data_IF_556049875035
#
_entry.id   IF_556049875035
#
_cell.length_a   1.000
_cell.length_b   1.000
_cell.length_c   1.000
_cell.angle_alpha   90.00
_cell.angle_beta   90.00
_cell.angle_gamma   90.00
#
_symmetry.space_group_name_H-M   'P 1'
#
loop_
_entity.id
_entity.type
_entity.pdbx_description
1 polymer ?
#
# COMPACT_ATOMS: atom_id res chain seq x y z
N UNK A 1 -37.70 -29.96 -17.01
CA UNK A 1 -37.82 -30.19 -18.67
C UNK A 1 -37.56 -28.70 -19.15
N UNK A 2 -37.15 -28.28 -20.02
CA UNK A 2 -36.75 -26.88 -21.35
C UNK A 2 -36.84 -25.75 -20.22
N UNK A 3 -35.58 -25.04 -20.35
CA UNK A 3 -34.77 -24.38 -21.44
C UNK A 3 -35.91 -23.34 -22.16
N UNK A 4 -35.00 -21.87 -22.70
CA UNK A 4 -35.67 -20.87 -23.23
C UNK A 4 -34.93 -19.82 -23.18
N UNK A 5 -33.61 -19.84 -24.14
CA UNK A 5 -32.79 -18.22 -24.15
C UNK A 5 -33.42 -17.49 -25.00
N UNK A 6 -32.96 -16.01 -24.98
CA UNK A 6 -33.41 -14.99 -26.15
C UNK A 6 -32.50 -14.94 -26.85
N UNK A 7 -32.13 -14.31 -28.24
CA UNK A 7 -30.53 -13.93 -28.80
C UNK A 7 -31.07 -11.94 -29.24
N UNK A 8 -30.21 -11.74 -29.07
CA UNK A 8 -30.25 -10.27 -29.67
C UNK A 8 -29.40 -10.45 -30.72
N UNK A 9 -29.74 -9.95 -32.33
CA UNK A 9 -28.93 -9.63 -32.86
C UNK A 9 -28.14 -8.66 -33.69
N UNK A 10 -27.38 -8.56 -34.57
CA UNK A 10 -26.40 -7.52 -34.69
C UNK A 10 -27.03 -7.37 -36.36
N UNK A 11 -27.58 -5.87 -36.38
CA UNK A 11 -27.32 -5.69 -37.49
C UNK A 11 -26.36 -4.63 -38.38
N UNK A 12 -25.79 -4.93 -39.49
CA UNK A 12 -24.84 -3.97 -40.38
C UNK A 12 -25.53 -3.11 -40.96
N UNK A 13 -25.42 -1.57 -41.45
CA UNK A 13 -26.07 -0.94 -42.79
C UNK A 13 -25.17 0.19 -42.96
N UNK A 14 -24.13 0.43 -43.51
CA UNK A 14 -23.83 1.45 -44.40
C UNK A 14 -24.31 2.82 -44.68
N UNK A 15 -22.70 3.78 -44.72
CA UNK A 15 -23.29 5.01 -45.72
C UNK A 15 -23.98 5.96 -45.99
N UNK A 16 -23.42 7.05 -45.80
CA UNK A 16 -22.96 8.20 -46.55
C UNK A 16 -22.61 9.24 -45.95
N UNK A 17 -21.83 10.07 -46.83
CA UNK A 17 -21.18 11.42 -47.00
C UNK A 17 -21.56 12.99 -46.02
N UNK A 18 -21.11 13.95 -45.76
CA UNK A 18 -21.26 15.37 -46.10
C UNK A 18 -19.81 15.39 -45.55
N UNK A 19 -19.26 17.07 -46.30
CA UNK A 19 -18.34 17.70 -46.35
C UNK A 19 -18.49 19.43 -45.03
N UNK A 20 -17.06 19.59 -44.62
CA UNK A 20 -16.77 20.50 -44.35
C UNK A 20 -15.77 21.09 -43.24
N UNK A 21 -14.39 21.25 -43.62
CA UNK A 21 -13.79 21.84 -44.63
C UNK A 21 -12.70 23.58 -44.15
N UNK A 22 -11.83 23.37 -43.65
CA UNK A 22 -10.94 25.01 -43.58
C UNK A 22 -9.24 24.49 -43.69
N UNK A 23 -8.42 25.24 -44.58
CA UNK A 23 -7.33 24.66 -44.32
C UNK A 23 -6.56 25.70 -44.55
N UNK A 24 -5.18 26.21 -44.66
CA UNK A 24 -3.76 26.18 -45.05
C UNK A 24 -2.75 25.53 -44.25
N UNK A 25 -1.58 25.40 -44.60
CA UNK A 25 -0.94 25.69 -45.97
C UNK A 25 0.69 25.08 -46.08
N UNK A 26 0.88 24.64 -47.33
CA UNK A 26 2.33 24.08 -48.22
C UNK A 26 3.19 25.36 -47.69
N UNK A 27 4.80 24.02 -47.90
CA UNK A 27 5.34 24.57 -47.85
C UNK A 27 6.83 23.97 -48.18
N UNK A 28 7.35 23.15 -49.06
CA UNK A 28 8.56 22.22 -49.09
C UNK A 28 10.06 23.05 -48.80
N UNK A 29 10.75 22.48 -48.38
CA UNK A 29 12.33 22.78 -48.99
C UNK A 29 13.28 21.39 -48.66
N UNK A 30 13.38 20.86 -49.64
CA UNK A 30 14.92 19.66 -49.83
C UNK A 30 15.81 20.47 -50.05
N UNK A 31 16.56 19.99 -49.11
CA UNK A 31 18.43 20.05 -49.68
C UNK A 31 18.91 18.77 -48.55
N UNK A 32 20.34 18.67 -48.94
CA UNK A 32 20.83 17.25 -48.83
C UNK A 32 22.22 17.71 -47.94
N UNK A 33 22.78 16.28 -47.21
CA UNK A 33 23.92 16.23 -47.12
C UNK A 33 24.87 16.17 -45.60
N UNK A 34 25.11 14.95 -44.94
CA UNK A 34 26.08 14.61 -44.11
C UNK A 34 26.22 15.18 -42.75
N UNK A 35 26.42 14.71 -41.91
CA UNK A 35 27.58 14.23 -40.88
C UNK A 35 26.92 13.57 -40.28
N UNK A 36 27.51 11.97 -39.96
CA UNK A 36 27.72 11.29 -39.47
C UNK A 36 28.48 11.81 -38.05
N UNK A 37 27.97 11.74 -37.00
CA UNK A 37 28.93 11.75 -35.51
C UNK A 37 28.58 10.85 -34.69
N UNK A 38 29.77 9.87 -34.90
CA UNK A 38 29.72 8.34 -34.18
C UNK A 38 29.74 8.92 -32.88
N UNK A 39 28.79 8.87 -32.22
CA UNK A 39 28.89 8.38 -30.61
C UNK A 39 29.40 7.25 -29.73
N UNK A 40 29.99 6.51 -29.40
CA UNK A 40 30.57 5.29 -28.85
C UNK A 40 29.64 4.40 -28.20
N UNK A 41 28.91 3.83 -28.52
CA UNK A 41 28.34 2.48 -27.82
C UNK A 41 29.54 1.91 -27.44
N UNK A 42 29.93 2.01 -26.35
CA UNK A 42 30.53 1.13 -25.18
C UNK A 42 29.79 0.21 -25.51
N UNK A 43 30.25 -1.37 -26.30
CA UNK A 43 30.08 -2.49 -26.17
C UNK A 43 30.59 -3.19 -24.67
N UNK A 44 30.06 -3.67 -24.21
CA UNK A 44 31.03 -4.62 -23.22
C UNK A 44 31.63 -5.59 -24.17
N UNK A 45 32.94 -6.14 -24.08
CA UNK A 45 33.24 -7.04 -24.65
C UNK A 45 32.42 -8.72 -23.77
N UNK A 46 31.62 -9.69 -24.47
CA UNK A 46 31.67 -11.01 -23.99
C UNK A 46 33.02 -11.40 -24.71
N UNK A 47 33.85 -11.91 -23.00
CA UNK A 47 34.55 -13.27 -24.12
C UNK A 47 34.00 -14.46 -24.21
N UNK A 48 34.10 -14.75 -25.29
CA UNK A 48 34.06 -15.60 -26.19
C UNK A 48 35.28 -16.66 -25.22
N UNK A 49 34.94 -17.82 -24.12
CA UNK A 49 35.70 -19.06 -24.33
C UNK A 49 35.18 -20.03 -25.33
N UNK A 50 36.04 -20.60 -26.11
CA UNK A 50 35.93 -21.83 -26.50
C UNK A 50 36.45 -22.52 -25.98
N UNK A 51 35.79 -23.16 -25.57
CA UNK A 51 36.45 -24.90 -24.12
C UNK A 51 34.96 -25.89 -24.29
N UNK A 52 35.08 -26.54 -25.13
CA UNK A 52 34.57 -27.53 -24.68
C UNK A 52 34.29 -28.76 -23.62
N UNK A 53 34.48 -28.57 -22.70
CA UNK A 53 33.58 -29.45 -21.68
C UNK A 53 32.85 -29.36 -21.05
N UNK A 54 32.01 -29.91 -20.41
CA UNK A 54 30.54 -30.28 -19.35
C UNK A 54 31.11 -29.95 -17.78
N UNK A 55 30.60 -28.81 -17.58
CA UNK A 55 30.78 -27.82 -16.17
C UNK A 55 29.49 -26.75 -15.83
N UNK A 56 28.68 -27.50 -15.00
CA UNK A 56 27.23 -26.77 -14.70
C UNK A 56 28.02 -25.80 -14.14
N UNK A 57 27.42 -24.78 -14.15
CA UNK A 57 27.62 -23.46 -13.60
C UNK A 57 27.32 -23.48 -12.49
N UNK A 58 27.48 -24.00 -11.44
CA UNK A 58 26.84 -23.64 -9.76
C UNK A 58 26.85 -22.22 -9.56
N UNK A 59 25.93 -21.82 -9.45
CA UNK A 59 25.74 -20.09 -8.79
C UNK A 59 26.18 -20.38 -7.65
N UNK A 60 27.14 -19.55 -7.49
CA UNK A 60 27.02 -18.90 -5.91
C UNK A 60 26.74 -18.08 -5.34
N UNK A 61 26.34 -18.51 -4.41
CA UNK A 61 25.57 -17.11 -3.64
C UNK A 61 26.25 -15.78 -2.93
N UNK A 62 25.21 -14.78 -3.36
CA UNK A 62 26.20 -13.63 -3.52
C UNK A 62 26.53 -13.09 -1.35
N UNK A 63 26.48 -13.57 -1.04
CA UNK A 63 26.97 -13.68 0.23
C UNK A 63 27.51 -15.34 1.26
N UNK A 64 28.19 -15.57 1.74
CA UNK A 64 28.22 -16.89 2.40
C UNK A 64 27.62 -16.04 3.61
N UNK A 65 26.66 -16.91 4.03
CA UNK A 65 25.47 -16.78 5.25
C UNK A 65 24.07 -16.08 4.90
N UNK A 66 23.84 -15.48 3.45
CA UNK A 66 22.58 -15.24 2.91
C UNK A 66 21.59 -16.73 3.07
N UNK A 67 21.03 -17.49 3.80
CA UNK A 67 19.78 -18.28 2.84
C UNK A 67 19.18 -17.86 2.34
N UNK A 68 19.06 -18.16 1.19
CA UNK A 68 17.58 -17.70 0.36
C UNK A 68 16.00 -17.08 0.95
N UNK A 69 15.97 -17.74 2.61
CA UNK A 69 15.34 -17.70 3.12
C UNK A 69 15.44 -15.59 3.07
N UNK A 70 14.34 -14.87 2.69
CA UNK A 70 13.96 -13.76 3.45
C UNK A 70 13.22 -14.35 4.46
N UNK A 71 13.89 -14.68 6.13
CA UNK A 71 12.97 -15.09 7.02
C UNK A 71 11.86 -13.94 6.67
N UNK A 72 10.49 -14.79 7.23
CA UNK A 72 9.24 -14.18 7.35
C UNK A 72 9.51 -13.28 9.15
N UNK A 73 10.02 -12.05 8.25
CA UNK A 73 10.15 -10.49 9.26
C UNK A 73 9.14 -10.83 10.15
N UNK A 74 9.54 -11.00 11.68
CA UNK A 74 8.18 -10.66 12.52
C UNK A 74 7.44 -9.13 11.99
N UNK A 75 6.36 -9.40 12.31
CA UNK A 75 4.93 -7.90 11.78
C UNK A 75 4.63 -7.98 12.93
N UNK A 76 3.85 -8.97 14.52
CA UNK A 76 3.02 -8.72 14.17
C UNK A 76 3.92 -9.71 15.97
N UNK A 77 3.52 -9.86 17.62
CA UNK A 77 3.70 -10.73 18.39
C UNK A 77 3.26 -12.02 18.32
N UNK A 78 2.07 -12.64 17.89
CA UNK A 78 1.52 -13.93 17.31
C UNK A 78 0.78 -14.38 15.72
N UNK A 79 0.83 -14.84 15.76
CA UNK A 79 0.53 -15.23 13.78
C UNK A 79 -0.76 -16.27 14.32
N UNK A 80 -1.07 -16.87 15.52
CA UNK A 80 -1.64 -17.82 16.02
C UNK A 80 -3.23 -17.07 17.06
N UNK A 81 -2.61 -16.19 17.59
CA UNK A 81 -3.09 -15.27 18.68
C UNK A 81 -3.30 -13.59 18.31
N UNK A 82 -4.17 -13.10 18.71
CA UNK A 82 -4.20 -11.48 18.59
C UNK A 82 -3.81 -10.75 19.81
N UNK A 83 -2.35 -10.18 19.99
CA UNK A 83 -1.62 -9.97 20.46
C UNK A 83 -1.12 -8.76 20.13
N UNK A 84 -1.52 -7.82 21.32
CA UNK A 84 -1.68 -6.15 20.77
C UNK A 84 -0.08 -5.75 20.65
N UNK A 85 0.29 -5.52 19.65
CA UNK A 85 1.82 -4.96 19.30
C UNK A 85 2.67 -3.83 20.47
N UNK A 86 3.68 -3.98 21.20
CA UNK A 86 3.84 -2.63 22.23
C UNK A 86 4.38 -1.69 21.45
N UNK A 87 4.01 -0.35 21.58
CA UNK A 87 4.25 0.63 21.09
C UNK A 87 4.79 2.08 22.54
N UNK A 88 5.13 2.60 22.11
CA UNK A 88 5.64 3.71 23.03
C UNK A 88 4.16 4.74 23.26
N UNK A 89 4.24 5.64 24.47
CA UNK A 89 3.28 6.81 24.44
C UNK A 89 3.51 8.00 23.20
N UNK A 90 2.53 7.62 22.81
CA UNK A 90 3.06 9.63 21.96
C UNK A 90 1.65 10.32 22.31
N UNK A 91 1.92 11.37 22.61
CA UNK A 91 0.62 12.54 23.00
C UNK A 91 0.46 13.69 22.35
N UNK A 92 -1.10 13.75 22.60
CA UNK A 92 -1.64 13.96 21.44
C UNK A 92 -2.30 15.60 22.13
N UNK A 93 -2.15 16.52 22.28
CA UNK A 93 -2.24 17.30 23.54
C UNK A 93 -3.01 16.69 24.75
N UNK A 94 -3.92 15.95 25.43
CA UNK A 94 -4.38 15.45 26.59
C UNK A 94 -4.56 14.03 26.30
N UNK A 95 -4.42 13.81 24.66
CA UNK A 95 -4.93 12.91 24.31
C UNK A 95 -3.20 11.70 24.49
N UNK A 96 -3.21 10.43 24.83
CA UNK A 96 -2.19 9.13 24.84
C UNK A 96 -3.05 8.42 23.60
N UNK A 97 -1.68 8.35 22.80
CA UNK A 97 -1.61 7.14 21.69
C UNK A 97 -0.67 6.29 22.34
N UNK A 98 -0.97 4.62 22.30
CA UNK A 98 0.00 4.06 22.24
C UNK A 98 -0.33 2.16 23.05
N UNK A 99 0.32 1.45 23.25
CA UNK A 99 -0.30 0.09 23.18
C UNK A 99 -0.54 0.17 24.84
N UNK A 100 -0.46 1.26 25.57
CA UNK A 100 -1.09 0.99 27.23
C UNK A 100 -2.07 2.02 26.99
N UNK A 101 -2.62 1.88 26.12
CA UNK A 101 -3.96 3.26 26.06
C UNK A 101 -4.87 2.74 24.98
N UNK A 102 -6.31 3.06 25.54
CA UNK A 102 -7.57 2.45 24.23
C UNK A 102 -6.69 3.14 22.88
N UNK A 103 -7.51 2.23 22.06
CA UNK A 103 -7.61 2.60 20.38
C UNK A 103 -8.00 3.88 20.36
N UNK A 104 -7.71 4.85 20.03
CA UNK A 104 -8.32 6.52 19.78
C UNK A 104 -8.77 6.11 18.42
N UNK A 105 -10.29 7.04 18.48
CA UNK A 105 -11.35 7.10 17.48
C UNK A 105 -10.44 8.50 16.83
N UNK A 106 -11.05 8.69 15.76
CA UNK A 106 -10.44 10.36 15.10
C UNK A 106 -11.36 10.15 13.49
N UNK A 107 -11.51 11.44 13.40
CA UNK A 107 -12.53 12.00 12.09
C UNK A 107 -11.60 12.93 11.87
N UNK A 108 -12.46 13.73 10.50
CA UNK A 108 -11.94 14.56 9.82
C UNK A 108 -12.99 15.41 9.38
N UNK A 109 -13.17 16.82 9.61
CA UNK A 109 -13.84 17.86 9.70
C UNK A 109 -13.75 17.95 7.81
N UNK A 110 -15.18 18.65 7.29
CA UNK A 110 -15.46 18.63 5.97
C UNK A 110 -15.84 19.78 5.74
N UNK A 111 -15.75 20.88 6.88
CA UNK A 111 -16.66 21.83 6.49
C UNK A 111 -14.98 23.23 5.88
N UNK A 112 -15.12 23.84 5.33
CA UNK A 112 -14.20 24.58 4.44
C UNK A 112 -13.68 25.37 5.87
N UNK A 113 -12.32 25.48 5.92
CA UNK A 113 -11.91 25.37 7.51
C UNK A 113 -11.68 27.01 7.30
N UNK A 114 -11.86 28.13 6.41
CA UNK A 114 -11.94 29.93 6.66
C UNK A 114 -13.54 29.81 7.13
N UNK A 115 -14.21 28.77 7.15
CA UNK A 115 -15.56 28.89 7.63
C UNK A 115 -15.26 28.77 9.24
N UNK A 116 -14.83 29.51 10.14
CA UNK A 116 -14.42 28.99 11.66
C UNK A 116 -15.43 29.14 12.22
N UNK A 117 -16.97 29.27 12.50
CA UNK A 117 -18.25 29.13 12.73
C UNK A 117 -18.63 27.74 12.56
N UNK A 118 -18.75 27.49 11.28
CA UNK A 118 -19.18 25.83 10.90
C UNK A 118 -18.18 25.02 11.30
N UNK A 119 -16.96 25.25 10.94
CA UNK A 119 -15.89 24.31 11.78
C UNK A 119 -15.95 24.14 12.94
N UNK A 120 -16.46 25.25 13.86
CA UNK A 120 -16.35 24.96 15.58
C UNK A 120 -17.27 24.35 15.64
N UNK A 121 -18.84 24.43 15.06
CA UNK A 121 -19.82 23.53 15.07
C UNK A 121 -19.64 22.47 14.74
N UNK A 122 -18.95 22.09 14.24
CA UNK A 122 -18.48 20.68 13.55
C UNK A 122 -17.60 19.86 14.57
N UNK A 123 -16.69 20.20 14.45
CA UNK A 123 -15.83 19.86 15.64
C UNK A 123 -16.51 19.19 17.28
N UNK A 124 -17.37 20.71 17.57
CA UNK A 124 -18.07 20.61 19.10
C UNK A 124 -18.81 18.82 18.65
N UNK A 125 -20.16 19.07 16.93
CA UNK A 125 -20.76 17.49 17.12
C UNK A 125 -19.92 16.63 16.87
N UNK A 126 -18.81 16.68 16.44
CA UNK A 126 -17.81 15.41 16.74
C UNK A 126 -17.13 15.00 17.65
N UNK A 127 -16.87 15.97 18.95
CA UNK A 127 -16.50 15.95 20.05
C UNK A 127 -17.72 14.82 20.78
N UNK A 128 -18.97 15.79 20.76
CA UNK A 128 -20.14 15.21 21.40
C UNK A 128 -20.41 13.63 21.40
N UNK A 129 -19.95 13.53 19.97
CA UNK A 129 -20.25 12.30 19.17
C UNK A 129 -18.94 11.03 20.02
N UNK A 130 -18.16 11.68 20.29
CA UNK A 130 -16.80 10.80 21.19
C UNK A 130 -16.24 10.76 20.36
N UNK A 131 -15.39 11.40 19.23
CA UNK A 131 -14.03 11.02 19.27
C UNK A 131 -12.81 11.80 19.73
N UNK A 132 -11.95 11.11 19.71
CA UNK A 132 -11.18 11.19 20.30
C UNK A 132 -10.10 12.68 19.82
N UNK A 133 -9.85 12.55 18.88
CA UNK A 133 -9.48 13.71 17.60
C UNK A 133 -9.75 14.02 17.06
N UNK A 134 -9.89 15.53 16.78
CA UNK A 134 -10.36 15.83 15.32
C UNK A 134 -9.16 16.34 13.92
N UNK A 135 -9.24 15.76 12.98
CA UNK A 135 -8.42 16.64 11.95
C UNK A 135 -9.34 17.70 10.92
N UNK A 136 -8.29 18.80 10.97
CA UNK A 136 -9.03 19.77 9.72
C UNK A 136 -7.52 20.12 8.84
N UNK A 137 -8.21 19.62 7.60
CA UNK A 137 -7.35 20.72 6.20
C UNK A 137 -7.31 21.66 6.08
N UNK A 138 -5.63 21.75 6.23
CA UNK A 138 -5.24 23.32 5.96
C UNK A 138 -4.20 23.80 4.60
N UNK A 139 -4.65 24.33 4.11
CA UNK A 139 -3.95 23.96 2.86
C UNK A 139 -2.71 25.51 1.70
N UNK A 140 -3.60 26.68 3.06
CA UNK A 140 -2.81 27.75 2.89
C UNK A 140 -2.62 29.06 4.01
N UNK A 141 -2.37 29.75 4.15
CA UNK A 141 -2.31 31.25 5.52
C UNK A 141 -3.39 31.66 5.90
N UNK A 142 -4.83 31.35 5.11
CA UNK A 142 -6.12 31.68 5.41
C UNK A 142 -6.51 31.04 6.67
N UNK A 143 -6.34 29.38 5.99
CA UNK A 143 -7.11 28.55 6.53
C UNK A 143 -6.25 28.26 8.23
N UNK A 144 -4.73 28.63 7.61
CA UNK A 144 -3.75 29.27 9.06
C UNK A 144 -4.00 29.77 10.60
N UNK A 145 -4.39 30.90 9.72
CA UNK A 145 -4.60 31.92 10.26
C UNK A 145 -6.49 31.84 11.16
N UNK A 146 -7.07 31.16 10.28
CA UNK A 146 -8.57 30.47 10.61
C UNK A 146 -8.34 29.73 11.83
N UNK A 147 -7.62 28.79 12.02
CA UNK A 147 -7.43 27.88 12.92
C UNK A 147 -7.08 28.34 14.30
N UNK A 148 -6.19 29.29 14.26
CA UNK A 148 -5.91 30.14 15.66
C UNK A 148 -7.51 30.36 16.32
N UNK A 149 -8.42 30.78 15.57
CA UNK A 149 -9.64 31.35 15.86
C UNK A 149 -10.45 30.40 16.14
N UNK A 150 -10.41 29.19 15.44
CA UNK A 150 -11.38 27.66 15.54
C UNK A 150 -10.43 27.20 17.17
N UNK A 151 -9.01 27.06 17.19
CA UNK A 151 -9.06 26.67 18.58
C UNK A 151 -9.16 27.51 19.71
N UNK A 152 -9.45 28.81 19.61
CA UNK A 152 -9.74 29.67 20.81
C UNK A 152 -11.31 29.93 21.05
N UNK A 153 -12.07 29.72 19.71
CA UNK A 153 -13.48 29.68 20.25
C UNK A 153 -13.64 28.45 21.04
N UNK A 154 -12.95 27.24 20.51
CA UNK A 154 -13.52 25.54 21.09
C UNK A 154 -13.00 25.85 22.76
N UNK A 155 -12.29 26.46 22.90
CA UNK A 155 -11.15 26.38 24.27
C UNK A 155 -12.28 27.12 25.40
N UNK A 156 -12.57 28.40 24.63
CA UNK A 156 -13.29 29.68 24.97
C UNK A 156 -14.91 28.93 25.48
N UNK A 157 -15.44 28.00 24.54
CA UNK A 157 -16.58 27.19 24.74
C UNK A 157 -16.40 25.82 25.53
N UNK A 158 -15.40 25.96 26.12
CA UNK A 158 -14.60 24.38 27.33
C UNK A 158 -14.38 22.95 25.98
N UNK A 159 -14.56 23.04 24.95
CA UNK A 159 -14.24 22.22 23.88
C UNK A 159 -12.37 22.00 23.97
N UNK A 160 -11.88 20.57 24.73
CA UNK A 160 -10.81 20.23 24.45
C UNK A 160 -10.29 19.11 23.80
N UNK A 161 -10.85 19.15 22.72
CA UNK A 161 -11.07 18.13 21.92
C UNK A 161 -9.19 18.48 21.04
N UNK A 162 -8.00 17.71 21.14
CA UNK A 162 -7.10 17.57 20.33
C UNK A 162 -7.38 18.10 19.09
N UNK A 163 -6.67 18.85 18.38
CA UNK A 163 -6.69 19.14 16.57
C UNK A 163 -5.41 18.81 15.87
N UNK A 164 -6.12 18.33 14.97
CA UNK A 164 -4.61 17.87 13.67
C UNK A 164 -4.82 19.02 12.62
N UNK A 165 -3.73 19.35 12.42
CA UNK A 165 -3.45 19.92 10.91
C UNK A 165 -3.43 19.17 9.72
N UNK A 166 -4.06 19.24 8.84
CA UNK A 166 -3.51 17.73 7.69
C UNK A 166 -3.02 18.49 6.59
N UNK A 167 -1.61 18.94 6.60
CA UNK A 167 -0.81 19.61 5.67
C UNK A 167 -0.18 18.83 4.29
N UNK A 168 -0.90 19.75 3.11
CA UNK A 168 -0.55 18.71 1.77
C UNK A 168 1.41 19.12 1.08
N UNK A 169 0.94 20.28 1.09
CA UNK A 169 2.00 21.14 0.02
C UNK A 169 2.64 22.72 0.42
N UNK A 170 2.69 22.88 1.92
CA UNK A 170 3.30 23.78 2.32
C UNK A 170 3.78 24.08 3.70
N UNK A 171 5.10 23.66 4.03
CA UNK A 171 5.88 23.99 5.03
C UNK A 171 6.20 25.15 5.95
N UNK A 172 5.51 25.62 5.48
CA UNK A 172 5.66 27.70 5.97
C UNK A 172 4.21 27.51 6.59
N UNK A 173 3.44 26.90 5.78
CA UNK A 173 1.52 26.89 7.30
C UNK A 173 2.12 25.45 8.09
N UNK A 174 2.68 24.42 8.11
CA UNK A 174 2.58 23.48 8.67
C UNK A 174 3.49 24.43 10.30
N UNK A 175 4.67 25.40 10.18
CA UNK A 175 4.97 25.93 10.78
C UNK A 175 4.19 26.95 11.60
N UNK A 176 3.34 27.56 11.10
CA UNK A 176 2.16 28.75 11.39
C UNK A 176 1.41 27.65 12.33
N UNK A 177 0.34 26.07 12.03
CA UNK A 177 -0.10 25.54 12.51
C UNK A 177 0.52 24.81 13.94
N UNK A 178 1.69 24.23 14.14
CA UNK A 178 2.11 24.10 14.94
C UNK A 178 2.22 24.83 16.25
N UNK A 179 1.87 26.13 16.23
CA UNK A 179 1.74 26.96 17.53
C UNK A 179 0.26 26.85 17.92
N UNK A 180 -0.63 25.97 17.29
CA UNK A 180 -2.03 26.01 18.00
C UNK A 180 -2.57 25.11 18.11
N UNK A 181 -2.11 24.06 17.27
CA UNK A 181 -2.62 23.13 17.05
C UNK A 181 -1.86 21.90 17.63
N UNK A 182 -2.37 20.33 18.29
CA UNK A 182 -2.06 19.63 18.69
C UNK A 182 -1.09 18.63 18.25
N UNK A 183 -1.28 18.69 16.67
CA UNK A 183 -0.33 17.69 15.96
C UNK A 183 -0.57 18.00 14.42
N UNK A 184 0.69 17.51 13.95
CA UNK A 184 0.68 17.91 12.61
C UNK A 184 1.11 16.59 11.69
N UNK A 185 -0.12 16.86 10.68
CA UNK A 185 0.53 15.54 9.54
C UNK A 185 0.94 15.89 8.29
N UNK A 186 1.99 14.92 8.27
CA UNK A 186 2.74 15.83 7.03
C UNK A 186 2.49 13.92 5.69
N UNK A 187 2.38 14.25 4.98
CA UNK A 187 2.10 13.39 3.70
C UNK A 187 4.16 13.25 2.76
N UNK A 188 5.16 12.19 3.25
CA UNK A 188 6.14 12.38 2.65
C UNK A 188 6.42 12.53 0.89
N UNK A 189 5.53 12.08 0.59
CA UNK A 189 5.43 12.06 -1.26
C UNK A 189 5.46 13.58 -1.92
N UNK A 190 4.56 14.60 -0.81
CA UNK A 190 4.07 16.16 -1.42
C UNK A 190 4.56 17.07 -0.50
N UNK A 191 5.41 16.64 0.49
CA UNK A 191 5.75 17.84 1.79
C UNK A 191 6.49 18.53 1.42
N UNK A 192 7.92 17.81 1.09
CA UNK A 192 9.31 18.75 0.14
C UNK A 192 8.99 18.75 -0.97
N UNK A 193 8.83 17.78 -1.55
CA UNK A 193 8.82 17.71 -3.32
C UNK A 193 7.36 18.61 -4.07
N UNK A 194 7.39 19.21 -4.97
CA UNK A 194 6.40 19.26 -5.58
C UNK A 194 5.57 17.88 -6.20
N UNK A 195 4.04 18.20 -6.69
CA UNK A 195 3.10 17.20 -7.18
C UNK A 195 4.23 16.29 -7.76
N UNK A 196 3.88 14.45 -7.99
CA UNK A 196 4.63 14.27 -8.82
C UNK A 196 4.33 14.35 -10.40
N UNK A 197 5.79 14.47 -11.05
CA UNK A 197 5.17 15.37 -12.90
C UNK A 197 5.60 13.97 -13.48
N UNK A 198 6.56 13.29 -13.01
CA UNK A 198 7.05 12.18 -13.91
C UNK A 198 8.22 12.15 -14.64
N UNK A 199 8.51 14.01 -14.92
CA UNK A 199 9.15 14.33 -15.99
C UNK A 199 10.36 13.56 -16.06
N UNK A 200 10.90 13.32 -15.08
CA UNK A 200 11.92 12.35 -14.90
C UNK A 200 12.40 10.75 -14.64
N UNK A 201 12.47 10.03 -15.32
CA UNK A 201 12.11 8.78 -15.38
C UNK A 201 13.07 7.67 -14.57
N UNK A 202 14.47 8.20 -14.61
CA UNK A 202 15.56 7.45 -14.18
C UNK A 202 16.18 8.14 -13.20
N UNK A 203 16.75 7.71 -11.57
CA UNK A 203 17.26 9.14 -10.58
C UNK A 203 18.20 7.65 -10.57
N UNK A 204 19.86 8.55 -11.01
CA UNK A 204 20.64 7.73 -10.52
C UNK A 204 20.80 8.16 -8.70
N UNK A 205 21.91 7.00 -8.01
CA UNK A 205 21.95 7.32 -6.58
C UNK A 205 22.51 8.79 -6.11
N UNK A 206 23.10 9.68 -6.93
CA UNK A 206 23.49 10.68 -6.63
C UNK A 206 22.31 11.81 -6.68
N UNK A 207 21.46 11.53 -7.78
CA UNK A 207 20.04 11.91 -7.43
C UNK A 207 19.31 12.13 -6.24
N UNK A 208 18.81 10.73 -5.58
CA UNK A 208 18.69 10.59 -4.60
C UNK A 208 18.73 10.93 -3.80
N UNK A 209 20.64 10.85 -3.29
CA UNK A 209 21.07 11.42 -2.04
C UNK A 209 20.31 12.94 -1.82
N UNK A 210 20.42 13.49 -3.23
CA UNK A 210 20.31 15.22 -3.18
C UNK A 210 18.89 15.49 -2.93
N UNK A 211 17.90 14.28 -3.08
CA UNK A 211 17.12 14.91 -3.19
C UNK A 211 16.55 14.54 -1.48
N UNK A 212 16.93 13.70 -0.51
CA UNK A 212 17.50 13.30 0.46
C UNK A 212 17.81 14.32 1.52
N UNK A 213 18.49 15.22 0.70
CA UNK A 213 19.50 16.30 1.78
C UNK A 213 18.55 17.32 2.04
N UNK A 214 17.88 17.71 0.43
CA UNK A 214 16.36 18.91 0.34
C UNK A 214 15.80 18.23 1.45
N UNK A 215 14.88 17.46 1.79
CA UNK A 215 13.77 17.01 2.64
C UNK A 215 14.29 16.78 3.44
N UNK A 216 15.67 16.63 4.15
CA UNK A 216 15.67 17.55 5.40
C UNK A 216 16.20 18.78 5.58
N UNK A 217 16.44 19.85 4.87
CA UNK A 217 16.56 20.66 4.92
C UNK A 217 15.12 21.45 4.75
N UNK A 218 14.50 21.07 4.67
CA UNK A 218 12.69 21.69 4.51
C UNK A 218 12.01 20.83 5.24
N UNK A 219 12.16 19.76 5.94
CA UNK A 219 11.64 19.24 7.11
C UNK A 219 11.79 19.05 8.01
N UNK A 220 13.14 19.67 8.77
CA UNK A 220 14.12 20.57 9.61
C UNK A 220 13.68 20.81 10.67
N UNK A 221 13.13 22.47 10.20
CA UNK A 221 12.31 23.13 11.27
C UNK A 221 10.91 23.00 11.82
N UNK A 222 10.24 22.28 11.04
CA UNK A 222 9.17 21.45 11.48
C UNK A 222 9.08 20.93 12.49
N UNK A 223 10.30 19.52 12.68
CA UNK A 223 10.41 18.75 13.20
C UNK A 223 11.30 19.72 14.59
N UNK A 224 11.76 20.32 14.66
CA UNK A 224 12.32 21.34 16.03
C UNK A 224 11.52 21.79 16.53
N UNK A 225 10.14 22.79 15.64
CA UNK A 225 9.28 23.49 15.72
C UNK A 225 8.23 22.55 16.67
N UNK A 226 7.91 21.69 16.16
CA UNK A 226 6.91 20.13 17.05
C UNK A 226 7.63 20.20 18.13
N UNK A 227 8.74 19.81 18.26
CA UNK A 227 10.01 19.33 19.31
C UNK A 227 9.42 20.44 20.43
N UNK A 228 10.10 21.68 20.35
CA UNK A 228 9.84 23.21 21.32
C UNK A 228 8.72 23.53 21.78
N UNK A 229 7.01 22.68 21.02
CA UNK A 229 5.39 23.10 21.21
C UNK A 229 5.56 21.85 21.67
N UNK A 230 6.18 20.60 21.73
CA UNK A 230 5.34 19.25 22.21
C UNK A 230 4.64 18.68 21.29
N UNK A 231 4.41 19.21 19.81
CA UNK A 231 3.16 18.96 19.34
C UNK A 231 3.66 17.56 18.71
N UNK A 232 2.61 16.47 18.53
CA UNK A 232 2.76 15.48 17.96
C UNK A 232 2.92 15.19 16.24
N UNK A 233 2.91 14.70 15.73
CA UNK A 233 3.38 14.48 13.96
C UNK A 233 3.10 13.16 13.69
N UNK A 234 2.22 13.32 12.51
CA UNK A 234 1.70 11.71 11.93
C UNK A 234 2.69 11.70 10.49
N UNK A 235 3.30 11.26 10.32
CA UNK A 235 3.97 10.76 9.09
C UNK A 235 3.33 9.27 8.43
N UNK A 236 2.62 10.06 7.05
CA UNK A 236 1.57 9.60 6.74
C UNK A 236 1.71 9.35 4.87
N UNK A 237 1.88 8.12 4.81
CA UNK A 237 2.21 7.98 3.36
C UNK A 237 0.97 7.44 2.92
N UNK A 238 0.49 7.93 1.81
CA UNK A 238 -0.70 7.23 0.56
C UNK A 238 -0.48 6.40 -0.40
N UNK A 239 -0.85 5.65 -0.86
CA UNK A 239 -0.49 4.96 -2.07
C UNK A 239 -0.40 5.90 -3.52
N UNK A 240 -1.39 6.21 -3.57
CA UNK A 240 -1.76 7.43 -5.10
C UNK A 240 -1.08 8.91 -4.74
N UNK A 241 -0.03 8.87 -3.94
CA UNK A 241 0.72 9.92 -3.64
C UNK A 241 2.15 9.99 -3.43
N UNK A 242 2.53 8.62 -4.06
CA UNK A 242 4.23 8.50 -3.75
C UNK A 242 5.09 9.38 -4.38
N UNK A 243 6.08 10.24 -4.07
CA UNK A 243 7.16 10.92 -4.68
C UNK A 243 7.54 9.84 -5.85
N UNK A 244 8.35 11.20 -7.39
CA UNK A 244 8.74 10.67 -8.56
C UNK A 244 9.94 9.50 -7.58
N UNK A 245 10.83 10.12 -7.00
CA UNK A 245 11.98 9.40 -6.34
C UNK A 245 11.36 7.97 -6.20
N UNK A 246 10.75 8.31 -5.07
CA UNK A 246 10.14 6.72 -4.78
C UNK A 246 9.42 5.65 -5.62
N UNK A 247 8.68 6.22 -6.19
CA UNK A 247 8.14 5.39 -8.10
C UNK A 247 9.12 5.05 -8.91
N UNK A 248 10.14 5.89 -8.74
CA UNK A 248 11.40 4.99 -9.42
C UNK A 248 12.34 4.46 -9.23
N UNK A 249 12.60 3.81 -7.70
CA UNK A 249 13.46 3.26 -6.89
C UNK A 249 12.47 1.68 -6.47
N UNK A 250 11.36 2.11 -6.15
CA UNK A 250 11.03 0.92 -5.48
C UNK A 250 9.21 0.90 -6.07
N UNK A 251 9.01 1.99 -7.07
CA UNK A 251 7.75 1.41 -7.59
C UNK A 251 6.45 1.91 -7.04
N UNK A 252 4.56 1.87 -7.48
CA UNK A 252 4.04 1.53 -6.85
C UNK A 252 3.89 0.13 -6.11
N UNK A 253 4.41 0.38 -4.69
CA UNK A 253 4.56 -0.88 -3.73
C UNK A 253 4.33 -0.53 -2.58
N UNK A 254 3.99 -1.50 -1.70
CA UNK A 254 4.35 -1.52 -0.02
C UNK A 254 5.42 -0.93 0.19
N UNK A 255 6.17 -1.66 -0.33
CA UNK A 255 8.09 -1.14 -0.07
C UNK A 255 8.53 0.11 -0.29
N UNK A 256 7.76 1.09 -1.24
CA UNK A 256 7.71 2.43 -0.98
C UNK A 256 7.14 3.30 -0.50
N UNK A 257 6.20 2.61 -0.29
CA UNK A 257 5.01 3.17 0.83
C UNK A 257 6.51 3.72 2.20
N UNK A 258 6.62 2.21 2.47
CA UNK A 258 7.42 1.95 3.69
C UNK A 258 8.64 2.83 4.05
N UNK A 259 9.24 3.32 2.78
CA UNK A 259 10.68 3.65 2.78
C UNK A 259 10.17 5.70 2.78
N UNK A 260 9.30 5.58 1.67
CA UNK A 260 8.91 7.19 2.05
C UNK A 260 8.61 7.89 3.61
N UNK A 261 8.04 7.02 4.04
CA UNK A 261 7.75 7.35 5.65
C UNK A 261 9.12 7.05 6.18
N UNK A 262 9.84 6.13 6.34
CA UNK A 262 11.28 6.52 6.74
C UNK A 262 12.34 7.16 6.75
N UNK A 263 12.19 8.00 5.34
CA UNK A 263 13.15 9.06 4.91
C UNK A 263 12.65 10.00 5.88
N UNK A 264 11.74 10.30 6.29
CA UNK A 264 11.42 11.71 7.18
C UNK A 264 11.44 10.65 8.86
N UNK A 265 11.06 9.98 8.84
CA UNK A 265 11.58 9.39 9.95
C UNK A 265 12.63 9.18 10.97
N UNK A 266 13.69 9.42 10.08
CA UNK A 266 15.15 9.15 9.99
C UNK A 266 15.71 10.35 10.36
N UNK A 267 15.45 11.34 9.74
CA UNK A 267 15.51 12.91 9.98
C UNK A 267 14.49 13.16 11.77
N UNK A 268 13.41 12.62 11.66
CA UNK A 268 12.30 13.05 13.40
C UNK A 268 13.87 11.75 14.34
N UNK A 269 14.35 10.92 14.15
CA UNK A 269 15.15 10.39 15.12
C UNK A 269 16.40 11.06 14.76
N UNK A 270 17.13 11.12 13.76
CA UNK A 270 18.37 12.50 13.87
C UNK A 270 18.51 13.41 14.81
N UNK A 271 17.26 14.52 14.86
CA UNK A 271 16.54 15.54 15.81
C UNK A 271 16.24 15.03 17.62
N UNK A 272 16.44 13.62 17.87
CA UNK A 272 15.91 13.05 18.76
C UNK A 272 14.48 13.30 19.27
N UNK A 273 13.96 13.59 18.09
CA UNK A 273 12.01 13.86 18.01
C UNK A 273 11.58 12.20 18.05
N UNK A 274 10.94 12.05 19.36
CA UNK A 274 9.97 10.71 18.83
C UNK A 274 8.87 10.78 19.25
N UNK A 275 8.20 12.36 19.36
CA UNK A 275 6.33 11.82 19.65
C UNK A 275 5.69 12.45 18.24
N UNK A 276 5.91 11.02 17.27
CA UNK A 276 5.31 10.56 16.23
C UNK A 276 4.85 9.28 15.59
N UNK A 277 3.87 9.57 14.99
CA UNK A 277 3.01 7.99 14.76
C UNK A 277 3.27 7.95 12.91
N UNK A 278 3.08 6.81 12.66
CA UNK A 278 2.92 6.56 11.15
C UNK A 278 1.18 6.22 10.60
N UNK A 279 1.40 6.18 9.53
CA UNK A 279 -0.23 5.86 8.67
C UNK A 279 0.09 5.46 7.35
N UNK A 280 0.09 4.09 6.70
CA UNK A 280 0.14 3.67 5.58
C UNK A 280 -1.34 3.46 5.19
N UNK A 281 -2.06 4.03 3.88
CA UNK A 281 -3.39 4.34 3.45
C UNK A 281 -3.47 4.06 2.17
N UNK A 282 -3.80 2.98 1.85
CA UNK A 282 -4.03 2.84 0.53
C UNK A 282 -5.80 2.35 0.50
N UNK A 283 -6.22 2.58 -1.11
CA UNK A 283 -7.62 2.70 -0.92
C UNK A 283 -7.74 1.13 -1.21
N UNK A 284 -6.97 -0.16 -1.57
CA UNK A 284 -7.09 -1.11 -1.64
C UNK A 284 -6.70 -1.46 -0.75
N UNK A 285 -7.27 -2.77 0.43
CA UNK A 285 -7.13 -2.69 1.72
C UNK A 285 -6.38 -3.90 2.16
N UNK A 286 -5.38 -5.19 0.23
CA UNK A 286 -4.47 -5.84 0.89
C UNK A 286 -3.16 -5.17 0.78
N UNK A 287 -3.17 -3.99 -0.04
CA UNK A 287 -1.83 -3.37 -0.25
C UNK A 287 -1.86 -2.48 0.95
N UNK A 288 -2.70 -2.37 1.78
CA UNK A 288 -2.88 -1.36 3.20
C UNK A 288 -2.06 -2.47 4.25
N UNK A 289 -2.87 -3.64 4.28
CA UNK A 289 -2.45 -4.56 4.97
C UNK A 289 -0.76 -4.92 4.95
N UNK A 290 -0.38 -5.10 3.77
CA UNK A 290 0.65 -5.51 3.56
C UNK A 290 2.08 -4.21 3.86
N UNK A 291 1.73 -3.07 3.59
CA UNK A 291 2.37 -2.14 3.92
C UNK A 291 2.82 -1.83 5.35
N UNK A 292 1.01 -2.12 6.53
CA UNK A 292 1.58 -2.06 7.92
C UNK A 292 2.28 -3.07 7.85
N UNK A 293 2.20 -4.65 7.68
CA UNK A 293 2.98 -5.33 8.25
C UNK A 293 4.69 -5.18 7.72
N UNK A 294 4.86 -4.70 6.71
CA UNK A 294 6.33 -4.56 6.22
C UNK A 294 6.33 -3.30 7.04
N UNK A 295 6.05 -2.06 7.66
CA UNK A 295 6.02 -1.42 8.04
C UNK A 295 6.74 -1.33 9.37
N UNK A 296 5.87 -2.55 10.26
CA UNK A 296 6.14 -2.72 11.58
C UNK A 296 7.66 -3.84 11.23
N UNK A 297 7.70 -4.98 10.08
CA UNK A 297 9.30 -5.63 10.36
C UNK A 297 9.61 -4.89 10.16
N UNK A 298 10.30 -3.66 9.44
CA UNK A 298 11.06 -3.10 9.29
C UNK A 298 11.54 -1.84 10.90
N UNK A 299 10.68 -1.46 11.64
CA UNK A 299 10.20 -0.98 12.55
C UNK A 299 11.08 -1.98 13.71
N UNK A 300 10.97 -3.63 13.99
CA UNK A 300 11.93 -4.49 14.33
C UNK A 300 12.99 -4.07 14.44
N UNK A 301 13.33 -3.88 12.78
CA UNK A 301 14.93 -4.39 12.66
C UNK A 301 15.58 -3.40 12.90
N UNK A 302 15.07 -2.12 12.98
CA UNK A 302 15.62 -1.05 13.54
C UNK A 302 15.25 -0.52 15.17
N UNK A 303 14.48 -1.73 15.80
CA UNK A 303 14.36 -1.81 17.19
C UNK A 303 13.40 -0.06 17.47
N UNK A 304 12.69 -0.42 16.78
CA UNK A 304 11.73 1.04 16.75
C UNK A 304 10.04 0.42 17.43
N UNK A 305 9.29 1.13 17.95
CA UNK A 305 8.11 1.05 18.61
C UNK A 305 7.22 1.79 18.07
N UNK A 306 7.41 3.08 17.59
CA UNK A 306 6.21 3.82 17.15
C UNK A 306 5.10 3.57 17.06
N UNK A 307 3.91 4.21 17.40
CA UNK A 307 2.55 3.93 17.02
C UNK A 307 1.44 3.58 15.71
N UNK A 308 0.72 3.37 15.77
CA UNK A 308 0.05 2.94 13.86
C UNK A 308 -1.24 3.93 13.68
N UNK A 309 -1.35 4.78 13.32
CA UNK A 309 -2.90 5.35 12.55
C UNK A 309 -3.45 4.73 11.49
N UNK A 310 -4.25 3.58 11.75
CA UNK A 310 -4.98 2.71 10.82
C UNK A 310 -6.32 3.62 10.27
N UNK A 311 -6.26 3.18 8.71
CA UNK A 311 -7.39 3.85 7.81
C UNK A 311 -7.43 3.38 6.50
N UNK A 312 -8.35 3.02 5.90
CA UNK A 312 -8.27 2.77 4.77
C UNK A 312 -8.92 4.41 3.94
N UNK A 313 -8.16 4.77 2.62
CA UNK A 313 -8.64 6.11 1.84
C UNK A 313 -9.51 5.44 0.67
N UNK A 314 -10.23 6.18 0.39
CA UNK A 314 -11.46 5.89 -0.58
C UNK A 314 -12.30 4.63 -0.04
N UNK A 315 -12.77 4.74 0.78
CA UNK A 315 -13.69 3.56 1.48
C UNK A 315 -14.94 3.30 0.56
N UNK A 316 -15.09 4.65 0.26
CA UNK A 316 -16.73 4.54 -0.44
C UNK A 316 -17.90 5.40 0.57
N UNK A 317 -19.43 5.24 0.15
CA UNK A 317 -20.11 5.75 1.21
C UNK A 317 -20.97 4.47 1.70
N UNK A 318 -22.03 4.34 2.57
CA UNK A 318 -22.82 3.09 2.59
C UNK A 318 -22.25 2.47 3.46
N UNK A 319 -22.39 1.32 3.71
CA UNK A 319 -22.52 -0.09 4.00
C UNK A 319 -21.13 -0.52 3.08
N UNK A 320 -20.65 -0.19 2.10
CA UNK A 320 -19.39 -0.62 1.16
C UNK A 320 -18.17 0.21 1.63
N UNK A 321 -18.76 1.26 2.01
CA UNK A 321 -17.31 2.09 2.92
C UNK A 321 -16.91 0.96 4.19
N UNK A 322 -17.85 0.95 5.00
CA UNK A 322 -17.88 0.26 6.16
C UNK A 322 -17.21 -1.13 6.29
N UNK A 323 -18.15 -1.77 4.93
CA UNK A 323 -17.19 -3.15 4.95
C UNK A 323 -15.78 -3.47 4.35
N UNK A 324 -15.75 -2.07 3.91
CA UNK A 324 -14.20 -2.21 2.97
C UNK A 324 -12.99 -1.62 4.02
N UNK A 325 -13.74 -0.65 5.40
CA UNK A 325 -13.01 -0.37 6.41
C UNK A 325 -12.57 -1.38 7.25
N UNK A 326 -13.50 -2.41 7.46
CA UNK A 326 -13.45 -3.17 8.47
C UNK A 326 -12.87 -4.27 7.81
N UNK A 327 -12.54 -4.73 6.61
CA UNK A 327 -11.82 -5.90 5.70
C UNK A 327 -10.25 -4.93 6.10
N UNK A 328 -9.77 -3.94 5.94
CA UNK A 328 -8.49 -3.42 5.86
C UNK A 328 -8.17 -3.20 7.71
N UNK A 329 -8.85 -2.68 8.51
CA UNK A 329 -8.29 -2.24 9.56
C UNK A 329 -8.32 -3.02 10.48
N UNK A 330 -9.60 -4.21 10.45
CA UNK A 330 -10.25 -5.07 11.56
C UNK A 330 -9.41 -6.49 11.33
N UNK A 331 -8.43 -6.73 9.98
CA UNK A 331 -7.14 -7.71 9.72
C UNK A 331 -5.80 -7.08 10.43
N UNK A 332 -5.93 -6.36 10.40
CA UNK A 332 -4.50 -5.26 11.23
C UNK A 332 -4.80 -5.45 12.65
N UNK A 333 -6.01 -5.39 13.25
CA UNK A 333 -6.30 -5.18 14.66
C UNK A 333 -6.37 -6.45 15.04
N UNK A 334 -6.96 -7.24 13.94
CA UNK A 334 -6.52 -9.01 14.14
C UNK A 334 -4.79 -9.95 14.56
N UNK A 335 -4.05 -9.09 13.74
CA UNK A 335 -2.39 -8.61 13.83
C UNK A 335 -2.28 -8.35 15.26
N UNK A 336 -3.31 -7.69 16.30
CA UNK A 336 -2.72 -6.89 17.37
C UNK A 336 -1.95 -5.32 16.67
N UNK A 337 -2.01 -4.85 15.43
CA UNK A 337 -1.66 -4.05 14.78
C UNK A 337 -2.81 -2.56 15.77
N UNK A 338 -2.42 -1.35 15.42
CA UNK A 338 -2.97 0.20 16.01
C UNK A 338 -3.20 0.30 17.15
N UNK A 339 -3.08 2.02 17.04
CA UNK A 339 -2.79 2.87 18.46
C UNK A 339 -4.19 3.69 18.23
N UNK A 340 -4.44 4.28 17.07
CA UNK A 340 -6.00 4.57 16.87
C UNK A 340 -6.16 4.48 15.09
N UNK A 341 -7.27 4.94 14.84
CA UNK A 341 -8.16 4.38 13.67
C UNK A 341 -8.99 5.72 13.04
N UNK A 342 -9.41 5.67 12.25
CA UNK A 342 -10.29 6.25 11.08
C UNK A 342 -10.60 5.61 9.71
N UNK A 343 -11.91 4.97 9.88
CA UNK A 343 -12.60 4.91 9.38
C UNK A 343 -12.90 6.33 8.24
N UNK A 344 -12.95 5.94 6.69
CA UNK A 344 -12.86 7.52 5.54
C UNK A 344 -14.16 7.33 4.91
N UNK A 345 -15.32 7.60 4.80
CA UNK A 345 -16.38 7.76 4.19
C UNK A 345 -16.64 8.68 3.96
N UNK A 346 -17.63 8.87 2.79
CA UNK A 346 -18.51 9.68 1.70
C UNK A 346 -19.66 10.55 3.00
N UNK A 347 -19.67 10.38 4.14
CA UNK A 347 -20.84 10.82 4.73
C UNK A 347 -20.37 12.04 5.93
N UNK A 348 -21.29 12.36 6.75
CA UNK A 348 -21.11 13.86 7.62
C UNK A 348 -19.95 13.11 8.72
N UNK A 349 -18.95 13.59 8.82
CA UNK A 349 -18.04 13.21 9.86
C UNK A 349 -18.59 12.52 10.80
N UNK A 350 -19.10 13.10 11.53
CA UNK A 350 -20.01 11.99 12.45
C UNK A 350 -20.35 10.59 12.47
N UNK A 351 -20.81 10.37 11.85
CA UNK A 351 -21.19 8.81 11.21
C UNK A 351 -19.78 8.38 10.67
N UNK A 352 -18.41 8.81 10.77
CA UNK A 352 -17.42 7.97 10.64
C UNK A 352 -17.33 7.45 12.36
N UNK A 353 -17.78 8.00 12.88
CA UNK A 353 -17.29 7.69 15.05
C UNK A 353 -17.47 5.97 14.94
N UNK A 354 -19.06 5.80 14.91
CA UNK A 354 -19.46 4.25 15.08
C UNK A 354 -19.04 3.33 14.63
N UNK A 355 -18.62 3.43 13.61
CA UNK A 355 -17.68 2.27 12.61
C UNK A 355 -16.38 2.15 13.63
N UNK A 356 -15.82 3.16 13.32
CA UNK A 356 -14.49 3.48 14.64
C UNK A 356 -15.03 2.72 15.74
N UNK A 357 -15.75 3.47 16.42
CA UNK A 357 -15.40 2.61 18.01
C UNK A 357 -16.25 0.66 18.23
N UNK A 358 -16.72 0.46 17.18
CA UNK A 358 -17.06 -0.78 17.19
C UNK A 358 -15.77 -1.43 16.32
N UNK A 359 -14.64 -1.12 15.37
CA UNK A 359 -13.98 -1.95 15.37
C UNK A 359 -12.64 -1.16 16.33
N UNK A 360 -12.37 -0.15 16.99
CA UNK A 360 -11.68 -0.32 18.10
C UNK A 360 -12.27 -1.54 19.51
N UNK A 361 -13.31 -1.38 19.48
CA UNK A 361 -14.03 -2.28 21.02
C UNK A 361 -14.09 -3.75 19.92
N UNK A 362 -14.06 -4.33 18.77
CA UNK A 362 -13.66 -5.51 18.49
C UNK A 362 -11.97 -6.33 18.56
N UNK A 363 -11.30 -5.05 18.29
CA UNK A 363 -9.73 -5.35 18.17
C UNK A 363 -8.84 -5.65 19.75
N UNK A 364 -9.97 -4.54 20.57
CA UNK A 364 -9.17 -4.61 22.16
C UNK A 364 -9.74 -5.85 22.51
N UNK A 365 -10.87 -6.10 22.33
CA UNK A 365 -11.45 -7.31 23.34
C UNK A 365 -10.85 -8.52 22.69
N UNK A 366 -10.34 -8.75 21.15
CA UNK A 366 -9.68 -9.67 20.48
C UNK A 366 -8.49 -10.09 21.21
N UNK A 367 -7.73 -8.75 21.76
CA UNK A 367 -6.17 -8.86 22.36
C UNK A 367 -6.40 -9.43 23.63
N UNK A 368 -7.62 -8.93 24.23
CA UNK A 368 -7.99 -9.36 25.67
C UNK A 368 -8.40 -10.40 25.78
N UNK A 369 -8.85 -11.32 24.90
CA UNK A 369 -9.51 -12.49 24.74
C UNK A 369 -7.94 -13.57 24.32
N UNK A 370 -7.33 -12.90 23.88
CA UNK A 370 -6.35 -13.57 22.92
C UNK A 370 -6.47 -14.16 21.85
N UNK A 371 -7.72 -14.21 21.31
CA UNK A 371 -8.76 -14.55 20.39
C UNK A 371 -7.61 -15.23 18.96
N UNK A 372 -7.55 -16.34 18.76
CA UNK A 372 -6.61 -17.46 17.70
C UNK A 372 -7.11 -18.41 17.13
N UNK A 373 -6.09 -19.12 16.64
CA UNK A 373 -6.48 -20.35 15.89
C UNK A 373 -5.58 -21.55 16.82
N UNK A 374 -5.27 -22.62 16.63
CA UNK A 374 -4.35 -23.41 16.65
C UNK A 374 -2.86 -23.44 15.90
N UNK A 375 -1.37 -23.39 16.42
CA UNK A 375 -0.62 -22.95 16.14
C UNK A 375 -0.59 -24.11 14.67
N UNK A 376 -0.32 -23.93 13.41
CA UNK A 376 0.05 -24.70 12.34
C UNK A 376 1.49 -24.22 11.89
N UNK A 377 2.36 -25.23 12.29
CA UNK A 377 3.63 -25.35 11.47
C UNK A 377 3.48 -25.98 10.26
N UNK A 378 3.63 -25.84 9.12
CA UNK A 378 3.63 -26.13 7.91
C UNK A 378 5.27 -27.44 7.43
N UNK A 379 5.07 -28.63 7.69
CA UNK A 379 5.84 -29.73 8.01
C UNK A 379 5.88 -30.36 6.63
N UNK A 380 5.23 -30.35 5.71
CA UNK A 380 4.90 -30.99 4.29
C UNK A 380 5.62 -30.20 3.02
N UNK A 381 5.55 -28.81 2.83
CA UNK A 381 5.47 -28.10 1.94
C UNK A 381 6.82 -27.67 2.33
N UNK A 382 7.95 -27.87 1.59
CA UNK A 382 8.94 -27.69 1.20
C UNK A 382 9.25 -26.55 0.00
N UNK A 383 8.98 -25.00 0.35
CA UNK A 383 8.87 -24.49 -0.71
C UNK A 383 9.85 -24.00 -1.31
N UNK A 384 11.00 -24.28 -0.82
CA UNK A 384 12.15 -23.86 -1.34
C UNK A 384 13.00 -25.52 -1.75
N UNK A 385 12.89 -26.26 -1.73
CA UNK A 385 13.26 -27.52 -1.96
C UNK A 385 12.35 -28.17 -3.01
N UNK A 386 12.99 -27.68 -4.67
CA UNK A 386 12.63 -27.59 -6.10
C UNK A 386 13.20 -29.58 -6.08
N UNK A 387 12.32 -30.44 -5.30
CA UNK A 387 12.49 -31.81 -5.81
C UNK A 387 11.58 -32.42 -6.47
N UNK A 388 11.44 -33.54 -7.40
CA UNK A 388 10.44 -34.47 -7.65
C UNK A 388 9.86 -34.62 -6.30
N UNK A 389 8.51 -34.63 -6.01
CA UNK A 389 7.37 -35.49 -4.93
C UNK A 389 7.05 -36.56 -5.27
N UNK A 390 6.57 -37.60 -4.98
CA UNK A 390 5.83 -39.11 -4.98
C UNK A 390 4.56 -38.64 -3.78
N UNK A 391 3.26 -37.79 -4.40
CA UNK A 391 2.49 -37.88 -3.90
C UNK A 391 1.18 -38.70 -4.28
N UNK A 392 0.20 -39.06 -3.05
CA UNK A 392 -1.23 -39.38 -3.72
C UNK A 392 -2.68 -38.95 -3.76
N UNK A 393 -3.01 -38.07 -4.26
CA UNK A 393 -3.90 -37.28 -4.26
C UNK A 393 -4.78 -37.84 -3.43
N UNK A 394 -5.86 -37.86 -2.95
CA UNK A 394 -7.09 -37.99 -2.54
C UNK A 394 -7.94 -38.32 -3.73
N UNK A 395 -8.06 -39.49 -3.72
CA UNK A 395 -9.37 -40.18 -5.25
C UNK A 395 -10.77 -40.34 -4.62
N UNK A 396 -11.56 -39.63 -5.56
CA UNK A 396 -12.63 -39.47 -5.21
C UNK A 396 -13.37 -40.70 -4.95
N UNK A 397 -14.12 -41.44 -3.84
CA UNK A 397 -14.70 -42.56 -3.97
C UNK A 397 -16.05 -42.83 -3.85
N UNK A 398 -16.75 -43.46 -4.46
CA UNK A 398 -17.98 -43.77 -4.90
C UNK A 398 -19.05 -43.50 -3.48
N UNK A 399 -19.69 -42.21 -3.51
CA UNK A 399 -20.70 -42.17 -2.61
C UNK A 399 -20.08 -41.55 -1.29
N UNK A 400 -18.84 -40.30 -1.52
CA UNK A 400 -18.15 -39.45 -0.70
C UNK A 400 -19.52 -38.31 -1.09
N UNK A 401 -19.88 -37.63 -0.15
CA UNK A 401 -20.57 -36.25 -0.08
C UNK A 401 -20.23 -34.94 -0.63
N UNK A 402 -18.80 -34.69 -0.57
CA UNK A 402 -17.79 -34.11 -0.66
C UNK A 402 -16.73 -34.49 -2.18
N UNK A 403 -16.82 -33.27 -3.23
CA UNK A 403 -16.26 -33.54 -4.38
C UNK A 403 -14.65 -32.59 -4.24
N UNK A 404 -13.91 -33.83 -4.17
CA UNK A 404 -12.49 -33.37 -3.81
C UNK A 404 -11.30 -32.74 -5.00
N UNK A 405 -12.49 -33.14 -6.22
CA UNK A 405 -11.87 -32.83 -8.12
C UNK A 405 -11.52 -31.73 -7.51
N UNK A 406 -11.81 -30.64 -7.21
CA UNK A 406 -11.70 -29.02 -7.10
C UNK A 406 -10.91 -28.91 -5.48
N UNK A 407 -10.29 -29.56 -5.34
CA UNK A 407 -9.41 -29.13 -3.70
C UNK A 407 -9.22 -27.62 -3.25
N UNK A 408 -9.77 -26.61 -2.49
CA UNK A 408 -9.59 -25.98 -2.26
C UNK A 408 -8.19 -26.16 -0.48
N UNK A 409 -6.90 -26.05 -0.94
CA UNK A 409 -6.25 -26.46 0.37
C UNK A 409 -6.19 -25.34 1.42
N UNK A 410 -6.36 -25.86 2.21
CA UNK A 410 -6.35 -24.80 3.81
C UNK A 410 -6.06 -23.65 3.74
N UNK A 411 -4.82 -23.43 3.09
CA UNK A 411 -4.74 -21.94 3.10
C UNK A 411 -5.25 -21.47 1.89
N UNK A 412 -6.21 -21.68 0.84
CA UNK A 412 -6.59 -21.19 0.24
C UNK A 412 -6.32 -20.73 -1.14
N UNK A 413 -5.56 -21.90 -1.83
CA UNK A 413 -5.16 -22.39 -2.52
C UNK A 413 -5.76 -23.05 -4.11
N UNK A 414 -5.94 -22.94 -4.99
CA UNK A 414 -6.62 -23.84 -6.32
C UNK A 414 -5.75 -24.44 -6.78
N UNK A 415 -6.43 -25.01 -7.21
CA UNK A 415 -5.41 -26.46 -7.60
C UNK A 415 -6.37 -27.25 -9.06
N UNK A 416 -5.75 -27.13 -9.99
CA UNK A 416 -6.40 -27.41 -11.85
C UNK A 416 -5.49 -28.25 -12.12
N UNK A 417 -6.07 -29.74 -12.79
CA UNK A 417 -5.61 -30.61 -13.83
C UNK A 417 -5.08 -29.86 -15.20
N UNK A 418 -3.90 -30.22 -15.54
CA UNK A 418 -3.63 -29.67 -16.81
C UNK A 418 -3.47 -31.04 -17.64
N UNK A 419 -3.30 -31.18 -18.95
CA UNK A 419 -2.80 -31.92 -19.48
C UNK A 419 -1.86 -31.61 -20.61
N UNK A 420 -1.37 -32.50 -21.11
CA UNK A 420 -0.13 -32.41 -22.26
C UNK A 420 -0.55 -31.52 -23.60
N UNK A 421 -1.77 -31.90 -23.78
CA UNK A 421 -2.18 -31.23 -25.02
C UNK A 421 -2.40 -29.58 -24.51
N UNK A 422 -2.90 -29.49 -23.44
CA UNK A 422 -3.43 -27.64 -22.80
C UNK A 422 -1.87 -27.33 -23.10
N UNK A 423 -0.87 -28.36 -22.49
CA UNK A 423 0.57 -26.94 -22.86
C UNK A 423 1.06 -26.47 -24.10
N UNK A 424 0.57 -27.47 -25.27
CA UNK A 424 0.75 -26.73 -26.43
C UNK A 424 -0.40 -25.57 -26.95
N UNK A 425 -0.83 -25.36 -26.57
CA UNK A 425 -1.67 -24.15 -26.72
C UNK A 425 -1.53 -22.83 -25.38
N UNK A 426 -0.79 -22.44 -25.72
CA UNK A 426 -0.51 -21.40 -24.20
C UNK A 426 -1.49 -20.69 -24.02
N UNK A 427 -2.13 -20.04 -24.82
CA UNK A 427 -3.35 -18.70 -24.84
C UNK A 427 -4.82 -19.52 -23.92
N UNK A 428 -4.75 -21.12 -24.59
CA UNK A 428 -5.94 -21.67 -23.77
C UNK A 428 -5.48 -22.23 -22.76
N UNK A 429 -4.27 -22.23 -22.35
CA UNK A 429 -4.09 -22.95 -21.11
C UNK A 429 -4.08 -21.63 -20.12
N UNK A 430 -3.80 -20.42 -20.09
CA UNK A 430 -3.78 -19.44 -19.17
C UNK A 430 -5.27 -19.01 -19.32
N UNK A 431 -6.22 -19.00 -20.22
CA UNK A 431 -7.49 -18.58 -20.09
C UNK A 431 -8.36 -19.29 -19.08
N UNK A 432 -7.56 -21.17 -19.55
CA UNK A 432 -8.29 -22.05 -18.43
C UNK A 432 -7.92 -22.10 -17.04
N UNK A 433 -6.74 -21.44 -16.91
CA UNK A 433 -6.27 -21.16 -15.87
C UNK A 433 -6.58 -19.92 -15.01
N UNK A 434 -7.53 -19.18 -15.48
CA UNK A 434 -8.48 -18.07 -14.92
C UNK A 434 -7.39 -17.06 -15.33
N UNK A 435 -5.93 -16.78 -15.55
CA UNK A 435 -5.27 -15.51 -16.17
C UNK A 435 -6.13 -14.86 -17.13
N UNK A 436 -5.44 -13.71 -17.09
CA UNK A 436 -6.24 -12.04 -17.81
C UNK A 436 -5.12 -12.14 -18.92
N UNK A 437 -5.37 -12.16 -20.20
CA UNK A 437 -4.88 -12.19 -21.27
C UNK A 437 -4.28 -10.44 -21.60
N UNK A 438 -2.74 -9.89 -21.82
CA UNK A 438 -2.86 -8.84 -21.84
C UNK A 438 -1.77 -9.48 -23.09
N UNK A 439 -2.61 -8.47 -24.24
CA UNK A 439 -1.27 -8.56 -25.97
C UNK A 439 -0.52 -9.88 -25.74
N UNK A 440 -1.26 -11.32 -25.58
CA UNK A 440 -1.14 -12.32 -25.62
C UNK A 440 0.05 -13.07 -24.12
N UNK A 441 0.15 -11.87 -23.35
CA UNK A 441 0.82 -12.49 -22.20
C UNK A 441 -0.32 -12.79 -20.55
N UNK A 442 0.26 -13.89 -20.25
CA UNK A 442 -0.72 -14.09 -18.53
C UNK A 442 -0.49 -13.17 -17.65
N UNK A 443 -1.16 -12.58 -17.19
CA UNK A 443 -1.58 -12.09 -15.75
C UNK A 443 -2.26 -12.78 -14.80
N UNK A 444 -1.57 -12.99 -13.54
CA UNK A 444 -2.59 -13.56 -12.47
C UNK A 444 -3.28 -12.25 -12.16
N UNK A 445 -4.20 -12.59 -11.80
CA UNK A 445 -5.46 -12.14 -11.06
C UNK A 445 -5.90 -12.83 -9.47
N UNK A 446 -6.94 -12.30 -9.12
CA UNK A 446 -7.46 -13.29 -7.47
C UNK A 446 -8.14 -14.12 -8.29
N UNK A 447 -9.00 -14.47 -9.40
CA UNK A 447 -8.97 -15.97 -9.98
C UNK A 447 -7.99 -16.83 -10.41
N UNK A 448 -6.90 -16.42 -10.46
CA UNK A 448 -6.09 -16.94 -11.19
C UNK A 448 -5.72 -18.37 -10.30
N UNK A 449 -5.55 -19.25 -10.80
CA UNK A 449 -4.95 -21.03 -11.04
C UNK A 449 -3.70 -20.89 -9.68
N UNK A 450 -3.31 -20.77 -8.37
CA UNK A 450 -2.25 -21.17 -7.86
C UNK A 450 -1.04 -22.31 -7.84
N UNK A 451 -2.04 -23.29 -8.60
CA UNK A 451 -1.11 -24.51 -9.03
C UNK A 451 -1.30 -25.82 -9.64
N UNK A 452 -1.04 -25.87 -10.82
CA UNK A 452 -1.14 -27.03 -11.42
C UNK A 452 -0.82 -28.35 -11.28
N UNK A 453 -1.91 -29.47 -11.89
CA UNK A 453 -1.47 -30.72 -11.81
C UNK A 453 -1.04 -31.12 -12.87
N UNK A 454 -0.19 -31.88 -13.49
CA UNK A 454 -0.47 -32.39 -14.55
C UNK A 454 0.61 -34.26 -13.94
N UNK A 455 -0.75 -34.47 -14.60
CA UNK A 455 -0.99 -36.38 -14.45
C UNK A 455 0.21 -36.93 -15.65
N UNK A 456 0.57 -36.55 -16.18
CA UNK A 456 1.67 -37.38 -17.73
C UNK A 456 2.59 -35.88 -17.87
N UNK A 457 3.63 -36.51 -17.67
CA UNK A 457 5.15 -35.49 -17.79
C UNK A 457 5.52 -35.14 -19.17
N UNK A 458 5.72 -34.31 -19.54
CA UNK A 458 5.91 -33.96 -20.67
C UNK A 458 7.48 -34.85 -21.54
N UNK A 459 7.48 -34.97 -22.20
CA UNK A 459 8.99 -35.81 -22.76
C UNK A 459 10.38 -34.88 -22.62
N UNK A 460 11.29 -35.86 -21.78
CA UNK A 460 12.79 -34.81 -21.62
C UNK A 460 13.52 -34.52 -22.64
N UNK A 461 12.88 -34.38 -23.68
CA UNK A 461 13.97 -34.27 -25.33
C UNK A 461 12.79 -32.90 -26.03
N UNK A 462 11.84 -32.68 -25.14
CA UNK A 462 10.67 -31.71 -25.71
C UNK A 462 11.94 -30.44 -26.40
N UNK A 463 11.65 -29.69 -27.52
CA UNK A 463 12.72 -29.01 -28.02
C UNK A 463 12.05 -27.54 -27.68
N UNK A 464 10.76 -27.72 -27.24
CA UNK A 464 10.02 -26.06 -26.06
C UNK A 464 10.95 -26.09 -24.97
N UNK A 465 11.32 -27.08 -24.53
CA UNK A 465 11.79 -26.63 -22.88
C UNK A 465 13.18 -26.03 -23.01
N UNK A 466 13.69 -25.65 -23.82
CA UNK A 466 14.86 -24.19 -23.54
C UNK A 466 14.34 -22.97 -23.58
N UNK A 467 15.00 -22.36 -22.53
CA UNK A 467 14.47 -21.29 -21.74
C UNK A 467 14.49 -20.35 -23.31
N UNK A 468 13.53 -19.61 -23.17
CA UNK A 468 13.78 -18.36 -24.15
C UNK A 468 13.96 -16.99 -23.00
N UNK A 469 15.82 -16.20 -23.30
CA UNK A 469 15.62 -15.44 -22.26
C UNK A 469 14.62 -14.49 -22.40
N UNK A 470 13.86 -14.30 -21.05
CA UNK A 470 12.85 -13.24 -20.69
C UNK A 470 13.82 -11.87 -20.92
#
# INVERSE_FOLDING_TARGET
MATGAVPATLSTSKSMDSNLGFARGLGFVRISDLKQYKSQRRFVSMIRSSNTNSETVELQPAAEGSPLLVPRQKYCESLHKTVRRKTRTVMVGNVALGSEHPIRIQTMTTTDTKDVAGTVEQVMKIADRGADIVRITVQGKKEADACFEIKNTLVQKNYNIPLVADIHFAPTVALRVAECFDKIRVNPGNFADRRAQFEKLEFGEEDYQKELEHIERVFTPLVEKCKKYGRAMRIGTNHGSLSDRIMSYYGDSPRGMVESAFEFARICRKLDYHNFVFSMKASNPVVMVQAYRLLVAEMYVNGWDYPLHLGVTEAGEGEDGRMKSAIGIGTLLQDGLGDTIRVSLTEPPEEEIDPCRRLANLGMKAAELQKGVAPFEEKHRRYFDFQRRSGQLPVQKEGEDVDFRGVLHRDGSVLMTVSLEQLKTPELLYRSLAAKLVVGMPFKDLATVDSILLRELPPVDDSNSVRKPL
#
